data_IF_984805128863
#
_entry.id   IF_984805128863
#
_cell.length_a   1.000
_cell.length_b   1.000
_cell.length_c   1.000
_cell.angle_alpha   90.00
_cell.angle_beta   90.00
_cell.angle_gamma   90.00
#
_symmetry.space_group_name_H-M   'P 1'
#
loop_
_entity.id
_entity.type
_entity.pdbx_description
1 polymer ?
#
# COMPACT_ATOMS: atom_id res chain seq x y z
N UNK A 1 -15.95 6.15 -3.15
CA UNK A 1 -15.93 6.47 -4.78
C UNK A 1 -14.88 5.70 -5.89
N UNK A 2 -14.48 5.17 -7.11
CA UNK A 2 -13.40 4.35 -7.83
C UNK A 2 -13.48 5.86 -8.01
N UNK A 3 -11.80 5.35 -8.40
CA UNK A 3 -11.18 6.64 -8.33
C UNK A 3 -9.99 6.14 -9.91
N UNK A 4 -9.72 6.89 -10.44
CA UNK A 4 -8.46 7.06 -12.12
C UNK A 4 -7.20 6.55 -11.13
N UNK A 5 -6.52 5.86 -11.64
CA UNK A 5 -4.86 5.30 -11.07
C UNK A 5 -4.45 6.76 -11.93
N UNK A 6 -3.43 7.44 -11.32
CA UNK A 6 -2.28 8.73 -11.16
C UNK A 6 -1.33 7.71 -12.14
N UNK A 7 -0.53 8.36 -13.01
CA UNK A 7 0.62 8.32 -13.42
C UNK A 7 1.74 9.23 -12.86
N UNK A 8 1.32 10.20 -12.59
CA UNK A 8 1.74 11.56 -12.66
C UNK A 8 3.27 11.58 -11.61
N UNK A 9 4.43 11.39 -12.11
CA UNK A 9 5.53 11.17 -11.26
C UNK A 9 5.54 12.32 -10.19
N UNK A 10 5.02 13.44 -10.48
CA UNK A 10 5.58 14.40 -9.52
C UNK A 10 5.03 14.35 -8.04
N UNK A 11 3.82 13.49 -8.10
CA UNK A 11 3.01 13.61 -7.30
C UNK A 11 3.21 11.83 -5.89
N UNK A 12 3.40 11.03 -7.34
CA UNK A 12 4.34 9.64 -7.03
C UNK A 12 5.16 9.43 -5.95
N UNK A 13 6.34 10.41 -6.66
CA UNK A 13 7.67 10.67 -6.19
C UNK A 13 7.72 11.42 -4.57
N UNK A 14 6.45 11.92 -3.74
CA UNK A 14 6.42 12.64 -2.77
C UNK A 14 6.06 11.73 -1.60
N UNK A 15 7.25 12.19 -0.62
CA UNK A 15 6.68 10.76 0.52
C UNK A 15 4.98 11.57 1.01
N UNK A 16 4.53 10.72 1.49
CA UNK A 16 2.83 10.89 1.86
C UNK A 16 2.76 11.35 3.64
N UNK A 17 2.07 12.23 3.91
CA UNK A 17 1.57 12.74 4.87
C UNK A 17 1.07 11.53 5.64
N UNK A 18 1.45 11.69 7.16
CA UNK A 18 0.67 10.90 8.08
C UNK A 18 -0.80 10.67 8.02
N UNK A 19 -1.43 9.72 8.11
CA UNK A 19 -2.92 9.22 7.68
C UNK A 19 -3.36 9.80 9.40
N UNK A 20 -4.51 10.21 9.41
CA UNK A 20 -5.41 10.43 10.86
C UNK A 20 -6.77 9.64 10.40
N UNK A 21 -7.52 9.74 11.70
CA UNK A 21 -9.16 9.11 11.43
C UNK A 21 -9.83 9.94 10.46
N UNK A 22 -9.72 11.52 10.30
CA UNK A 22 -10.18 11.82 9.05
C UNK A 22 -10.35 11.72 7.94
N UNK A 23 -9.39 10.75 7.87
CA UNK A 23 -8.81 10.33 6.44
C UNK A 23 -10.07 9.17 5.96
N UNK A 24 -10.62 8.80 6.76
CA UNK A 24 -11.40 7.00 6.93
C UNK A 24 -11.98 7.23 4.79
N UNK A 25 -12.62 8.42 4.47
CA UNK A 25 -13.18 8.52 3.37
C UNK A 25 -11.93 7.96 2.18
N UNK A 26 -10.72 8.54 2.22
CA UNK A 26 -9.63 8.02 1.36
C UNK A 26 -9.21 6.50 1.26
N UNK A 27 -9.82 6.01 2.43
CA UNK A 27 -9.50 4.46 2.52
C UNK A 27 -10.53 3.61 1.79
N UNK A 28 -11.88 4.43 2.06
CA UNK A 28 -12.92 3.79 1.42
C UNK A 28 -13.21 4.35 -0.33
N UNK A 29 -12.43 4.92 -0.60
CA UNK A 29 -12.32 5.31 -2.07
C UNK A 29 -10.72 4.19 -2.46
N UNK A 30 -10.06 4.06 -1.47
CA UNK A 30 -8.90 3.45 -2.21
C UNK A 30 -9.35 1.50 -2.29
N UNK A 31 -10.16 1.16 -1.73
CA UNK A 31 -10.49 -0.27 -1.24
C UNK A 31 -12.04 -0.50 -2.26
N UNK A 32 -12.86 0.55 -2.77
CA UNK A 32 -13.43 0.80 -3.60
C UNK A 32 -12.99 0.60 -5.13
N UNK A 33 -12.04 1.22 -5.31
CA UNK A 33 -10.90 1.07 -6.74
C UNK A 33 -10.23 -0.10 -6.64
N UNK A 34 -9.60 -0.64 -5.55
CA UNK A 34 -8.90 -1.95 -5.33
C UNK A 34 -10.34 -2.67 -6.03
N UNK A 35 -11.05 -3.08 -5.66
CA UNK A 35 -12.02 -4.28 -5.99
C UNK A 35 -12.75 -3.83 -7.16
N UNK A 36 -12.56 -2.73 -7.82
CA UNK A 36 -13.38 -2.45 -9.39
C UNK A 36 -12.54 -3.21 -10.23
N UNK A 37 -10.97 -2.95 -10.42
CA UNK A 37 -10.01 -3.45 -10.99
C UNK A 37 -9.78 -5.10 -10.64
N UNK A 38 -9.98 -5.48 -12.05
CA UNK A 38 -9.82 -7.04 -12.04
C UNK A 38 -8.28 -7.47 -12.76
N UNK A 39 -7.05 -6.22 -12.35
CA UNK A 39 -5.41 -6.40 -12.09
C UNK A 39 -4.90 -6.39 -10.76
N UNK A 40 -5.55 -5.21 -9.87
CA UNK A 40 -4.97 -4.27 -8.86
C UNK A 40 -5.07 -5.35 -7.83
N UNK A 41 -4.04 -5.87 -7.23
CA UNK A 41 -4.15 -6.98 -6.12
C UNK A 41 -3.77 -5.81 -4.69
N UNK A 42 -3.21 -4.80 -4.88
CA UNK A 42 -2.67 -3.48 -3.48
C UNK A 42 -2.71 -2.37 -4.53
N UNK A 43 -3.31 -1.31 -3.51
CA UNK A 43 -2.46 0.22 -4.01
C UNK A 43 -2.36 1.13 -2.85
N UNK A 44 -1.92 2.09 -3.22
CA UNK A 44 -1.51 2.81 -2.45
C UNK A 44 -2.31 4.57 -2.46
N UNK A 45 -2.76 5.15 -1.43
CA UNK A 45 -3.60 6.77 -1.97
C UNK A 45 -2.81 7.36 -2.69
N UNK A 46 -1.65 7.09 -2.46
CA UNK A 46 -1.63 8.42 -3.58
C UNK A 46 -1.55 7.83 -5.07
N UNK A 47 -1.62 6.93 -5.66
CA UNK A 47 -1.94 6.29 -6.83
C UNK A 47 -3.30 6.80 -6.93
N UNK A 48 -4.00 7.09 -6.13
CA UNK A 48 -5.59 7.48 -6.56
C UNK A 48 -5.38 9.28 -6.57
N UNK A 49 -4.27 9.47 -6.11
CA UNK A 49 -4.28 11.38 -6.21
C UNK A 49 -4.38 11.48 -4.29
N UNK A 50 -4.11 10.92 -3.61
CA UNK A 50 -4.53 11.17 -1.95
C UNK A 50 -2.69 10.79 -1.32
N UNK A 51 -2.22 12.33 -1.11
CA UNK A 51 -0.99 11.88 -0.14
C UNK A 51 -0.94 11.69 0.67
N UNK A 52 -1.34 10.61 1.15
CA UNK A 52 -1.56 10.53 2.84
C UNK A 52 -1.16 8.80 2.56
N UNK A 53 -0.58 8.31 3.70
CA UNK A 53 0.11 7.22 4.10
C UNK A 53 -0.98 6.19 4.66
N UNK A 54 -1.54 5.91 3.43
CA UNK A 54 -2.91 4.75 3.35
C UNK A 54 -2.55 3.47 2.21
N UNK A 55 -2.77 2.37 2.85
CA UNK A 55 -2.45 1.35 1.66
C UNK A 55 -3.70 0.14 1.83
N UNK A 56 -4.03 -0.13 0.93
CA UNK A 56 -4.78 -1.40 0.64
C UNK A 56 -4.42 -2.62 -0.07
N UNK A 57 -4.53 -3.87 -0.02
CA UNK A 57 -4.61 -5.09 -0.45
C UNK A 57 -5.05 -6.29 -0.53
N UNK A 58 -5.44 -7.14 -1.59
CA UNK A 58 -6.20 -7.99 -0.84
C UNK A 58 -5.51 -9.50 -0.20
N UNK A 59 -5.91 -9.79 0.61
CA UNK A 59 -5.19 -10.92 1.37
C UNK A 59 -5.80 -12.47 0.59
N UNK A 60 -4.98 -13.81 1.18
CA UNK A 60 -5.10 -14.69 0.20
C UNK A 60 -7.05 -15.21 0.13
N UNK A 61 -7.62 -14.55 0.71
CA UNK A 61 -9.09 -14.92 0.76
C UNK A 61 -9.60 -13.67 -0.65
N UNK A 62 -9.37 -13.10 -1.10
CA UNK A 62 -9.23 -12.16 -2.04
C UNK A 62 -10.40 -10.78 -1.21
N UNK A 63 -9.66 -10.82 0.30
CA UNK A 63 -10.49 -9.72 1.15
C UNK A 63 -9.84 -8.65 1.51
N UNK A 64 -10.03 -7.35 0.49
CA UNK A 64 -9.34 -6.00 0.89
C UNK A 64 -8.83 -6.06 2.75
N UNK A 65 -8.00 -5.51 2.53
CA UNK A 65 -7.09 -5.16 4.35
C UNK A 65 -6.49 -3.64 3.91
N UNK A 66 -6.94 -2.77 4.78
CA UNK A 66 -6.60 -1.25 5.07
C UNK A 66 -5.29 -1.38 6.08
N UNK A 67 -4.09 -0.32 5.61
CA UNK A 67 -3.39 -0.06 6.68
C UNK A 67 -3.07 1.22 6.69
N UNK A 68 -3.47 1.61 8.14
CA UNK A 68 -3.34 3.13 7.92
C UNK A 68 -1.70 3.41 8.56
N UNK A 69 -0.93 4.05 7.99
CA UNK A 69 0.91 4.37 8.76
C UNK A 69 1.80 3.41 8.87
N UNK A 70 1.84 2.52 7.61
CA UNK A 70 2.18 1.16 7.60
C UNK A 70 3.62 1.54 7.44
N UNK A 71 4.85 0.79 8.45
CA UNK A 71 6.08 0.66 8.42
C UNK A 71 6.57 -0.37 8.48
N UNK A 72 7.58 -1.18 7.67
CA UNK A 72 8.48 -2.20 8.35
C UNK A 72 9.14 -2.17 9.24
N UNK A 73 9.05 -2.92 10.36
CA UNK A 73 9.67 -3.45 11.62
C UNK A 73 11.05 -4.52 11.71
N UNK A 74 10.60 -5.31 10.70
CA UNK A 74 11.46 -6.45 10.67
C UNK A 74 11.26 -6.65 9.19
N UNK A 75 12.41 -7.29 9.07
CA UNK A 75 12.63 -7.68 7.42
C UNK A 75 13.71 -9.42 7.32
N UNK A 76 13.20 -10.31 6.74
CA UNK A 76 13.80 -11.21 6.52
C UNK A 76 13.86 -12.08 5.41
N UNK A 77 15.08 -12.97 5.15
CA UNK A 77 14.69 -13.84 3.77
C UNK A 77 14.66 -12.47 2.59
N UNK A 78 15.64 -11.44 2.03
CA UNK A 78 15.75 -11.04 1.14
C UNK A 78 15.79 -12.16 -0.45
N UNK A 79 15.11 -11.25 -1.36
CA UNK A 79 15.38 -11.88 -2.57
C UNK A 79 15.32 -10.70 -3.65
N UNK A 80 15.25 -10.97 -4.65
CA UNK A 80 15.34 -10.40 -6.03
C UNK A 80 13.74 -10.36 -6.54
N UNK A 81 12.96 -9.77 -6.68
CA UNK A 81 11.49 -9.19 -7.24
C UNK A 81 11.52 -8.57 -8.47
N UNK A 82 11.02 -9.12 -9.72
CA UNK A 82 10.59 -8.08 -10.68
C UNK A 82 8.79 -7.62 -10.44
N UNK A 83 8.48 -6.31 -10.21
CA UNK A 83 7.29 -5.97 -10.44
C UNK A 83 7.16 -5.08 -11.23
N UNK A 84 5.81 -5.20 -11.28
CA UNK A 84 4.99 -3.62 -12.39
C UNK A 84 4.64 -3.41 -11.06
N UNK A 85 3.75 -1.89 -11.50
CA UNK A 85 3.07 -0.87 -11.04
C UNK A 85 2.27 -0.54 -11.99
N UNK A 86 1.16 -0.35 -11.18
CA UNK A 86 0.02 0.02 -12.68
C UNK A 86 0.25 1.79 -12.57
N UNK A 87 1.04 2.41 -12.17
CA UNK A 87 1.47 3.65 -12.00
C UNK A 87 2.74 3.77 -12.68
N UNK A 88 3.62 2.98 -13.68
CA UNK A 88 4.59 2.73 -14.37
C UNK A 88 4.28 1.80 -15.36
N UNK A 89 4.51 2.04 -16.58
CA UNK A 89 4.70 1.24 -17.93
C UNK A 89 5.93 0.01 -17.89
N UNK A 90 6.97 0.53 -17.36
CA UNK A 90 7.92 -0.83 -17.26
C UNK A 90 8.54 -1.77 -16.09
N UNK A 91 8.60 -3.10 -15.98
CA UNK A 91 8.60 -3.40 -14.98
C UNK A 91 10.72 -3.31 -14.15
N UNK A 92 10.82 -3.41 -12.84
CA UNK A 92 11.46 -2.64 -12.18
C UNK A 92 12.11 -4.14 -11.37
N UNK A 93 13.37 -4.29 -11.61
CA UNK A 93 14.50 -5.29 -10.47
C UNK A 93 14.44 -4.46 -8.96
N UNK A 94 13.64 -5.07 -7.62
CA UNK A 94 13.56 -4.43 -6.50
C UNK A 94 14.10 -6.03 -5.22
N UNK A 95 14.79 -5.32 -4.20
CA UNK A 95 15.32 -6.29 -3.59
C UNK A 95 13.89 -6.06 -2.16
N UNK A 96 13.34 -7.33 -2.20
CA UNK A 96 12.07 -7.92 -1.52
C UNK A 96 12.54 -8.59 -0.39
N UNK A 97 11.92 -8.95 0.69
CA UNK A 97 11.80 -10.14 2.10
C UNK A 97 10.77 -10.88 2.15
N UNK A 98 10.95 -12.31 1.73
CA UNK A 98 9.70 -13.27 1.57
C UNK A 98 9.28 -12.74 3.13
N UNK A 99 10.01 -12.42 4.40
CA UNK A 99 9.20 -12.30 5.52
C UNK A 99 9.42 -11.16 5.83
N UNK A 100 8.27 -10.14 6.62
CA UNK A 100 8.25 -9.15 7.22
C UNK A 100 7.22 -8.96 8.44
N UNK A 101 7.57 -8.15 9.37
CA UNK A 101 6.38 -7.40 10.47
C UNK A 101 6.16 -5.85 10.19
N UNK A 102 5.02 -5.67 9.81
CA UNK A 102 4.86 -4.35 9.42
C UNK A 102 4.14 -3.93 10.90
N UNK A 103 4.39 -2.79 11.55
CA UNK A 103 3.47 -1.70 12.46
C UNK A 103 2.73 -0.79 11.64
N UNK A 104 1.07 -1.00 11.92
CA UNK A 104 0.33 -0.39 11.04
C UNK A 104 -1.09 0.18 11.98
N UNK A 105 -1.53 1.08 11.67
CA UNK A 105 -3.48 1.39 12.29
C UNK A 105 -4.34 0.92 11.80
N UNK A 106 -5.28 0.66 12.56
CA UNK A 106 -6.62 0.66 12.29
C UNK A 106 -7.75 1.33 12.56
N UNK A 107 -8.51 1.99 11.69
CA UNK A 107 -9.64 2.90 12.41
C UNK A 107 -10.57 1.27 13.40
N UNK A 108 -10.90 2.18 14.15
CA UNK A 108 -11.79 1.28 15.43
C UNK A 108 -12.19 2.44 16.42
N UNK A 109 -13.87 2.48 16.21
CA UNK A 109 -14.79 3.55 16.67
C UNK A 109 -14.21 4.99 16.81
N UNK A 110 -13.54 5.67 15.19
CA UNK A 110 -13.66 6.81 14.96
C UNK A 110 -12.03 7.19 15.72
N UNK A 111 -10.92 6.12 15.81
CA UNK A 111 -9.29 6.23 16.54
C UNK A 111 -8.88 5.29 15.76
N UNK A 112 -7.48 6.15 15.51
CA UNK A 112 -6.44 4.91 14.76
C UNK A 112 -5.31 4.22 16.01
N UNK A 113 -5.80 2.72 15.57
CA UNK A 113 -5.09 2.31 16.75
C UNK A 113 -4.05 1.10 15.97
N UNK A 114 -2.78 1.12 17.01
CA UNK A 114 -1.77 0.85 16.54
C UNK A 114 -2.19 -1.20 16.66
N UNK A 115 -1.43 -1.71 15.26
CA UNK A 115 -1.59 -2.90 15.52
C UNK A 115 0.17 -3.92 14.78
N UNK A 116 0.10 -4.78 14.72
CA UNK A 116 1.39 -5.69 14.38
C UNK A 116 0.72 -6.50 13.73
N UNK A 117 1.16 -6.76 12.45
CA UNK A 117 1.35 -8.21 11.30
C UNK A 117 2.02 -8.54 11.03
N UNK A 118 2.72 -10.15 11.22
CA UNK A 118 3.59 -10.48 10.18
C UNK A 118 2.93 -11.13 8.69
N UNK A 119 3.92 -11.23 7.46
CA UNK A 119 3.24 -10.91 6.22
C UNK A 119 5.02 -11.51 6.00
N UNK A 120 4.32 -13.15 4.84
CA UNK A 120 4.85 -13.73 3.88
C UNK A 120 4.41 -13.37 2.45
N UNK A 121 5.44 -13.92 1.71
CA UNK A 121 5.32 -14.40 0.14
C UNK A 121 4.87 -13.32 -0.20
N UNK A 122 3.46 -13.32 -1.24
CA UNK A 122 3.34 -12.60 -1.73
C UNK A 122 2.53 -10.81 -0.83
N UNK A 123 1.66 -11.67 -0.34
CA UNK A 123 1.33 -10.17 0.45
C UNK A 123 2.66 -9.15 1.59
N UNK A 124 3.61 -10.04 1.73
CA UNK A 124 4.84 -9.33 2.20
C UNK A 124 5.03 -8.34 0.91
N UNK A 125 5.46 -8.62 0.13
CA UNK A 125 5.99 -8.24 -1.03
C UNK A 125 5.15 -7.20 -1.90
N UNK A 126 3.70 -6.85 -1.63
CA UNK A 126 2.66 -6.26 -1.85
C UNK A 126 2.87 -5.11 -0.87
N UNK A 127 3.05 -5.80 0.25
CA UNK A 127 3.04 -4.13 1.22
C UNK A 127 4.08 -3.85 1.75
N UNK A 128 5.23 -4.29 1.41
CA UNK A 128 6.52 -3.39 1.07
C UNK A 128 6.64 -2.71 -0.16
N UNK A 129 6.05 -3.00 -1.51
CA UNK A 129 6.07 -1.83 -2.67
C UNK A 129 5.06 -0.88 -1.89
N UNK A 130 3.42 -1.16 -1.62
CA UNK A 130 2.84 0.03 -1.34
C UNK A 130 3.35 0.87 -0.22
N UNK A 131 4.10 0.54 0.78
CA UNK A 131 5.29 1.29 1.59
C UNK A 131 5.99 1.88 1.09
N UNK A 132 6.33 1.55 -0.06
CA UNK A 132 7.52 2.08 -0.83
C UNK A 132 6.38 3.67 -1.76
N UNK A 133 5.80 3.16 -2.23
CA UNK A 133 4.38 4.60 -2.57
C UNK A 133 4.34 5.26 -1.26
N UNK A 134 4.39 4.86 -0.21
CA UNK A 134 3.66 6.20 0.85
C UNK A 134 5.22 7.13 1.39
N UNK A 135 6.65 6.75 0.91
CA UNK A 135 7.38 6.92 0.68
C UNK A 135 8.08 7.95 -0.14
N UNK A 136 7.29 7.95 -1.42
CA UNK A 136 7.80 8.46 -2.40
C UNK A 136 8.38 7.83 -3.28
N UNK A 137 8.80 6.40 -3.23
CA UNK A 137 9.72 5.76 -4.02
C UNK A 137 9.26 4.83 -4.87
N UNK A 138 8.78 5.02 -6.29
CA UNK A 138 8.77 4.37 -7.62
C UNK A 138 9.45 2.78 -7.99
N UNK A 139 8.60 1.90 -8.18
CA UNK A 139 8.87 0.24 -8.38
C UNK A 139 8.10 0.35 -9.55
#
# INVERSE_FOLDING_TARGET
MIREIITDEEILSKPCDAATAADAAIADDLVETLLASDEAVCLAANQIGETKRIVAYLNEAGRPQVMYNPRVTQKLKPYTAVEACLSREEPTAVTRYDWVRVSYEVLVDGELVERKKKLEGNAAQAVQHMIDHCEGILV
#
